data_IF_077331959625
#
_entry.id   IF_077331959625
#
_cell.length_a   1.000
_cell.length_b   1.000
_cell.length_c   1.000
_cell.angle_alpha   90.00
_cell.angle_beta   90.00
_cell.angle_gamma   90.00
#
_symmetry.space_group_name_H-M   'P 1'
#
loop_
_entity.id
_entity.type
_entity.pdbx_description
1 polymer ?
#
# COMPACT_ATOMS: atom_id res chain seq x y z
N UNK A 1 -42.34 -27.26 -33.10
CA UNK A 1 -41.49 -25.91 -33.06
C UNK A 1 -41.73 -25.28 -31.64
N UNK A 2 -43.26 -25.66 -31.14
CA UNK A 2 -43.29 -24.95 -29.45
C UNK A 2 -42.11 -25.86 -28.73
N UNK A 3 -41.89 -27.01 -28.34
CA UNK A 3 -41.20 -27.66 -27.46
C UNK A 3 -39.76 -27.31 -27.65
N UNK A 4 -39.11 -26.66 -28.57
CA UNK A 4 -37.69 -26.07 -29.29
C UNK A 4 -37.42 -24.71 -28.33
N UNK A 5 -38.60 -24.01 -28.95
CA UNK A 5 -38.87 -22.62 -28.50
C UNK A 5 -38.97 -22.72 -26.55
N UNK A 6 -39.40 -23.27 -26.69
CA UNK A 6 -39.52 -23.70 -24.70
C UNK A 6 -38.32 -23.96 -24.13
N UNK A 7 -37.96 -25.06 -24.42
CA UNK A 7 -36.33 -25.39 -24.34
C UNK A 7 -35.13 -24.13 -23.98
N UNK A 8 -35.24 -23.97 -25.03
CA UNK A 8 -34.04 -22.54 -25.67
C UNK A 8 -34.91 -21.24 -24.68
N UNK A 9 -35.76 -21.23 -23.97
CA UNK A 9 -36.24 -20.39 -23.45
C UNK A 9 -36.06 -20.80 -22.02
N UNK A 10 -36.05 -21.88 -21.58
CA UNK A 10 -35.80 -22.64 -20.11
C UNK A 10 -34.03 -22.57 -20.14
N UNK A 11 -33.18 -22.76 -21.02
CA UNK A 11 -31.92 -22.93 -20.78
C UNK A 11 -31.46 -21.28 -20.74
N UNK A 12 -32.32 -20.06 -21.73
CA UNK A 12 -31.97 -19.03 -21.38
C UNK A 12 -32.03 -18.51 -20.29
N UNK A 13 -33.00 -19.12 -19.63
CA UNK A 13 -33.83 -18.73 -18.50
C UNK A 13 -32.42 -18.66 -17.32
N UNK A 14 -32.20 -20.77 -16.99
CA UNK A 14 -31.11 -21.00 -16.49
C UNK A 14 -29.60 -20.14 -16.13
N UNK A 15 -29.46 -19.98 -17.68
CA UNK A 15 -28.22 -19.30 -18.37
C UNK A 15 -27.67 -18.26 -17.59
N UNK A 16 -29.57 -17.18 -17.32
CA UNK A 16 -29.51 -15.89 -16.66
C UNK A 16 -29.49 -15.90 -15.36
N UNK A 17 -30.45 -17.08 -14.85
CA UNK A 17 -30.47 -17.18 -13.58
C UNK A 17 -28.61 -17.81 -12.85
N UNK A 18 -28.22 -18.25 -13.63
CA UNK A 18 -26.91 -19.03 -13.39
C UNK A 18 -25.48 -17.41 -13.77
N UNK A 19 -25.51 -16.58 -14.50
CA UNK A 19 -24.45 -15.77 -14.19
C UNK A 19 -24.58 -14.84 -13.23
N UNK A 20 -23.81 -15.75 -12.19
CA UNK A 20 -23.21 -14.77 -11.00
C UNK A 20 -22.68 -13.68 -11.61
N UNK A 21 -22.87 -12.65 -11.17
CA UNK A 21 -22.77 -11.47 -11.22
C UNK A 21 -21.27 -11.34 -11.21
N UNK A 22 -19.79 -11.27 -12.03
CA UNK A 22 -18.53 -11.68 -11.33
C UNK A 22 -17.88 -10.14 -10.95
N UNK A 23 -19.29 -9.26 -10.35
CA UNK A 23 -18.60 -8.24 -9.77
C UNK A 23 -19.94 -7.84 -8.69
N UNK A 24 -19.43 -7.12 -7.90
CA UNK A 24 -20.16 -6.95 -6.47
C UNK A 24 -20.11 -6.09 -6.01
N UNK A 25 -20.99 -5.14 -5.97
CA UNK A 25 -20.71 -4.17 -4.86
C UNK A 25 -21.06 -4.47 -3.54
N UNK A 26 -19.92 -3.98 -2.44
CA UNK A 26 -20.48 -4.06 -0.96
C UNK A 26 -19.64 -3.33 -0.35
N UNK A 27 -19.88 -3.12 1.18
CA UNK A 27 -19.88 -2.45 2.31
C UNK A 27 -18.72 -3.21 3.75
N UNK A 28 -17.49 -2.44 3.64
CA UNK A 28 -16.46 -3.38 3.77
C UNK A 28 -17.18 -3.65 5.61
N UNK A 29 -17.02 -4.75 6.08
CA UNK A 29 -17.39 -4.94 7.22
C UNK A 29 -16.50 -5.14 8.18
N UNK A 30 -15.18 -6.15 7.80
CA UNK A 30 -13.90 -6.78 8.59
C UNK A 30 -12.77 -6.39 7.74
N UNK A 31 -11.73 -6.38 8.19
CA UNK A 31 -10.25 -6.47 7.33
C UNK A 31 -8.89 -7.22 8.42
N UNK A 32 -8.83 -8.11 7.50
CA UNK A 32 -7.60 -9.15 7.94
C UNK A 32 -6.50 -8.91 7.33
N UNK A 33 -5.64 -7.99 8.06
CA UNK A 33 -4.53 -7.39 7.44
C UNK A 33 -3.68 -8.55 7.57
N UNK A 34 -3.37 -9.15 8.47
CA UNK A 34 -2.09 -10.21 8.42
C UNK A 34 -2.42 -11.35 7.44
N UNK A 35 -3.68 -11.94 7.26
CA UNK A 35 -3.81 -13.18 6.55
C UNK A 35 -4.60 -12.35 4.81
N UNK A 36 -4.57 -11.14 4.66
CA UNK A 36 -5.18 -10.78 3.34
C UNK A 36 -6.43 -10.33 3.22
N UNK A 37 -7.37 -10.86 3.61
CA UNK A 37 -8.93 -11.08 3.84
C UNK A 37 -9.82 -9.77 4.33
N UNK A 38 -10.58 -9.81 4.00
CA UNK A 38 -11.78 -9.05 4.89
C UNK A 38 -12.98 -10.09 4.29
N UNK A 39 -14.14 -9.33 4.83
CA UNK A 39 -15.42 -9.58 4.75
C UNK A 39 -16.59 -8.30 3.98
N UNK A 40 -17.35 -8.94 3.22
CA UNK A 40 -17.88 -7.54 2.62
C UNK A 40 -19.18 -8.31 2.54
N UNK A 41 -20.13 -7.14 2.36
CA UNK A 41 -21.40 -7.04 2.49
C UNK A 41 -22.03 -6.62 1.57
N UNK A 42 -23.06 -7.60 0.67
CA UNK A 42 -23.43 -6.93 -0.78
C UNK A 42 -24.35 -5.84 -0.69
N UNK A 43 -24.07 -4.43 -1.58
CA UNK A 43 -25.68 -3.34 -1.22
C UNK A 43 -26.49 -4.33 -2.38
N UNK A 44 -26.39 -5.46 -2.60
CA UNK A 44 -27.53 -6.22 -3.57
C UNK A 44 -28.89 -6.48 -2.83
N UNK A 45 -28.55 -7.55 -2.33
CA UNK A 45 -29.06 -8.64 -1.61
C UNK A 45 -28.91 -8.48 0.09
N UNK A 46 -27.39 -8.13 0.35
CA UNK A 46 -27.16 -8.16 1.82
C UNK A 46 -26.39 -9.10 2.41
N UNK A 47 -26.17 -10.80 1.28
CA UNK A 47 -24.99 -11.37 1.32
C UNK A 47 -24.03 -10.86 2.18
N UNK A 48 -23.27 -11.73 2.65
CA UNK A 48 -22.02 -11.49 3.66
C UNK A 48 -20.75 -12.28 2.75
N UNK A 49 -19.71 -11.93 2.30
CA UNK A 49 -18.68 -12.99 1.20
C UNK A 49 -17.49 -12.50 2.32
N UNK A 50 -17.30 -13.72 2.74
CA UNK A 50 -16.34 -14.41 3.63
C UNK A 50 -14.60 -14.09 3.59
N UNK A 51 -13.64 -14.06 3.62
CA UNK A 51 -12.63 -14.64 2.92
C UNK A 51 -12.09 -14.06 1.49
N UNK A 52 -12.40 -13.08 1.31
CA UNK A 52 -12.52 -12.14 0.58
C UNK A 52 -10.82 -11.19 -0.14
N UNK A 53 -10.13 -11.67 -1.01
CA UNK A 53 -8.79 -11.45 -0.75
C UNK A 53 -8.79 -9.57 -0.75
N UNK A 54 -7.67 -9.27 -0.12
CA UNK A 54 -7.43 -8.22 -0.22
C UNK A 54 -6.53 -7.39 -1.43
N UNK A 55 -6.26 -8.22 -2.50
CA UNK A 55 -5.49 -8.44 -3.77
C UNK A 55 -5.02 -9.64 -4.26
N UNK A 56 -4.51 -9.52 -5.15
CA UNK A 56 -4.03 -11.01 -6.14
C UNK A 56 -2.40 -10.85 -6.32
N UNK A 57 -1.58 -11.93 -6.18
CA UNK A 57 -0.11 -11.72 -6.51
C UNK A 57 0.93 -10.82 -5.41
N UNK A 58 0.97 -9.34 -6.16
CA UNK A 58 2.16 -8.47 -6.01
C UNK A 58 1.17 -7.62 -4.57
N UNK A 59 0.44 -7.50 -4.91
CA UNK A 59 -0.66 -5.85 -5.17
C UNK A 59 -1.73 -6.52 -3.74
N UNK A 60 -1.71 -5.79 -3.10
CA UNK A 60 -2.38 -5.61 -1.90
C UNK A 60 -3.03 -4.39 -1.08
N UNK A 61 -4.43 -4.24 -1.08
CA UNK A 61 -5.30 -2.48 -0.45
C UNK A 61 -5.41 -3.13 0.20
N UNK A 62 -5.07 -2.40 1.83
CA UNK A 62 -5.83 -2.60 3.05
C UNK A 62 -6.82 -0.86 2.82
N UNK A 63 -8.17 -1.58 3.02
CA UNK A 63 -9.96 -0.63 2.88
C UNK A 63 -9.67 0.01 4.15
N UNK A 64 -10.60 0.41 4.39
CA UNK A 64 -11.11 1.38 5.62
C UNK A 64 -12.46 0.62 5.97
N UNK A 65 -13.13 -0.10 6.73
CA UNK A 65 -13.98 -0.41 7.61
C UNK A 65 -15.10 0.51 7.34
N UNK A 66 -16.36 -0.15 6.97
CA UNK A 66 -17.13 0.85 7.01
C UNK A 66 -17.43 1.32 5.21
N UNK A 67 -16.66 1.48 4.60
CA UNK A 67 -16.52 2.28 3.04
C UNK A 67 -16.97 0.79 2.10
N UNK A 68 -17.36 2.14 0.75
CA UNK A 68 -18.00 0.71 -0.09
C UNK A 68 -16.44 0.06 -1.02
N UNK A 69 -17.22 -1.03 -1.88
CA UNK A 69 -15.83 -1.07 -2.54
C UNK A 69 -16.33 -2.70 -3.36
N UNK A 70 -15.54 -2.40 -4.40
CA UNK A 70 -16.19 -3.44 -5.40
C UNK A 70 -15.24 -4.87 -5.43
N UNK A 71 -15.99 -5.99 -5.38
CA UNK A 71 -15.20 -7.07 -5.11
C UNK A 71 -15.42 -7.95 -6.56
N UNK A 72 -14.29 -8.86 -7.20
CA UNK A 72 -14.95 -9.59 -8.14
C UNK A 72 -14.52 -11.19 -8.08
N UNK A 73 -15.32 -11.75 -8.81
CA UNK A 73 -15.27 -13.71 -8.72
C UNK A 73 -14.09 -13.52 -10.18
N UNK A 74 -13.27 -14.93 -8.70
CA UNK A 74 -11.75 -15.28 -9.28
C UNK A 74 -12.91 -16.83 -10.22
N UNK A 75 -12.10 -16.63 -11.11
CA UNK A 75 -12.92 -18.20 -12.19
C UNK A 75 -14.40 -17.88 -12.05
N UNK A 76 -15.01 -16.97 -12.29
CA UNK A 76 -16.61 -16.82 -11.95
C UNK A 76 -17.07 -17.54 -10.72
N UNK A 77 -16.07 -18.51 -9.66
CA UNK A 77 -17.07 -18.77 -8.97
C UNK A 77 -16.90 -17.79 -7.29
N UNK A 78 -18.27 -18.07 -7.02
CA UNK A 78 -18.61 -16.83 -6.03
C UNK A 78 -18.21 -17.13 -4.44
N UNK A 79 -17.26 -18.49 -3.99
CA UNK A 79 -16.55 -18.71 -3.12
C UNK A 79 -15.04 -18.04 -3.11
N UNK A 80 -14.94 -17.59 -4.43
CA UNK A 80 -13.14 -17.08 -4.23
C UNK A 80 -13.51 -15.39 -4.73
N UNK A 81 -12.93 -14.38 -4.06
CA UNK A 81 -13.43 -13.50 -4.49
C UNK A 81 -12.29 -12.48 -4.20
N UNK A 82 -12.06 -11.38 -4.69
CA UNK A 82 -10.78 -10.44 -5.04
C UNK A 82 -11.39 -8.93 -4.46
N UNK A 83 -11.02 -8.14 -4.05
CA UNK A 83 -10.67 -6.57 -4.14
C UNK A 83 -10.48 -5.93 -5.42
N UNK A 84 -11.17 -6.06 -6.32
CA UNK A 84 -10.85 -4.72 -7.41
C UNK A 84 -10.80 -3.61 -7.33
N UNK A 85 -11.74 -2.59 -6.09
CA UNK A 85 -11.52 -1.24 -5.68
C UNK A 85 -12.21 -0.85 -4.24
N UNK A 86 -11.55 -0.25 -3.45
CA UNK A 86 -11.87 0.31 -2.62
C UNK A 86 -12.61 2.14 -2.51
N UNK A 87 -13.01 2.48 -1.82
CA UNK A 87 -13.51 4.38 -1.54
C UNK A 87 -12.16 5.08 -1.07
N UNK A 88 -11.69 4.16 0.02
CA UNK A 88 -11.19 4.73 0.84
C UNK A 88 -9.97 3.20 0.92
N UNK A 89 -8.63 3.80 1.23
CA UNK A 89 -7.88 3.17 1.50
C UNK A 89 -6.36 3.64 2.57
N UNK A 90 -6.05 2.62 3.46
CA UNK A 90 -5.45 3.15 4.61
C UNK A 90 -3.75 2.55 4.32
N UNK A 91 -3.41 1.65 3.53
CA UNK A 91 -2.30 1.31 3.27
C UNK A 91 -2.60 0.25 1.87
N UNK A 92 -1.54 0.23 0.92
CA UNK A 92 -0.97 -0.39 -0.29
C UNK A 92 0.42 -0.83 -0.01
N UNK A 93 0.19 -2.22 -0.28
CA UNK A 93 1.69 -2.44 -0.53
C UNK A 93 1.35 -3.03 -1.57
N UNK A 94 3.04 -3.32 -1.91
CA UNK A 94 3.26 -3.91 -3.36
C UNK A 94 4.94 -4.71 -3.45
N UNK A 95 4.80 -5.83 -3.25
CA UNK A 95 5.73 -7.23 -3.09
C UNK A 95 6.19 -7.51 -4.41
N UNK A 96 7.36 -7.48 -4.38
CA UNK A 96 8.06 -7.94 -5.89
C UNK A 96 9.75 -8.92 -5.29
N UNK A 97 9.62 -9.52 -4.91
CA UNK A 97 10.66 -10.89 -4.14
C UNK A 97 11.36 -9.99 -3.09
N UNK A 98 12.38 -9.57 -2.86
CA UNK A 98 12.99 -8.57 -2.00
C UNK A 98 12.71 -7.62 -1.93
N UNK A 99 12.00 -7.07 -2.45
CA UNK A 99 11.05 -5.53 -2.83
C UNK A 99 10.03 -5.39 -2.51
N UNK A 100 9.71 -4.02 -1.50
CA UNK A 100 8.62 -3.94 -0.98
C UNK A 100 8.01 -2.43 -1.34
N UNK A 101 7.17 -1.74 -1.65
CA UNK A 101 6.73 -0.64 -1.09
C UNK A 101 5.45 -0.29 -0.40
N UNK A 102 5.69 0.36 0.11
CA UNK A 102 4.48 0.90 1.13
C UNK A 102 4.17 2.28 1.33
N UNK A 103 2.77 1.92 0.60
CA UNK A 103 2.42 3.61 1.03
C UNK A 103 0.74 3.62 2.08
N UNK A 104 0.96 4.60 2.81
CA UNK A 104 0.00 5.20 3.38
C UNK A 104 0.10 6.45 3.54
N UNK A 105 -1.52 6.59 4.23
CA UNK A 105 -1.85 8.69 4.53
C UNK A 105 -0.71 9.72 4.39
N UNK A 106 0.18 9.16 5.09
CA UNK A 106 1.92 10.32 5.74
C UNK A 106 2.78 9.61 5.71
N UNK A 107 2.80 8.41 5.09
CA UNK A 107 4.18 7.71 5.12
C UNK A 107 4.45 7.00 3.92
N UNK A 108 5.41 6.91 2.73
CA UNK A 108 5.75 5.96 1.63
C UNK A 108 7.01 5.77 2.02
N UNK A 109 7.13 4.03 1.80
CA UNK A 109 8.62 3.32 2.29
C UNK A 109 8.50 2.53 1.03
N UNK A 110 10.13 2.46 1.16
CA UNK A 110 10.79 1.14 -0.48
C UNK A 110 11.73 0.67 0.45
N UNK A 111 11.83 -0.72 0.46
CA UNK A 111 12.82 -1.27 1.27
C UNK A 111 13.41 -2.25 0.13
N UNK A 112 14.58 -2.75 -0.31
CA UNK A 112 15.15 -3.44 -0.78
C UNK A 112 16.02 -4.42 -0.10
N UNK A 113 16.08 -5.78 0.70
CA UNK A 113 16.59 -6.60 1.20
C UNK A 113 17.34 -6.04 2.63
N UNK A 114 18.04 -5.18 3.06
CA UNK A 114 18.77 -4.45 3.76
C UNK A 114 18.90 -3.10 3.56
N UNK A 115 17.92 -2.17 2.90
CA UNK A 115 18.23 -0.81 2.34
C UNK A 115 16.44 -0.35 2.60
N UNK A 116 16.88 0.74 3.07
CA UNK A 116 15.30 1.33 3.58
C UNK A 116 14.87 2.71 2.59
N UNK A 117 14.22 3.42 1.81
CA UNK A 117 14.32 5.05 1.72
C UNK A 117 12.89 5.03 1.99
N UNK A 118 12.64 5.76 3.05
CA UNK A 118 10.97 6.71 3.95
C UNK A 118 10.73 8.29 3.51
N UNK A 119 9.58 8.34 3.08
CA UNK A 119 9.49 9.62 2.86
C UNK A 119 7.96 10.02 4.04
N UNK A 120 7.54 10.95 4.55
CA UNK A 120 7.00 11.42 5.23
C UNK A 120 6.74 12.72 5.41
N UNK A 121 5.60 13.23 6.18
CA UNK A 121 5.21 14.20 6.71
C UNK A 121 6.30 14.95 7.45
N UNK A 122 7.54 14.35 7.73
CA UNK A 122 8.22 14.41 9.22
C UNK A 122 9.79 14.99 7.84
N UNK A 123 9.87 14.22 6.86
CA UNK A 123 10.99 14.30 6.10
C UNK A 123 11.49 13.20 5.28
N UNK A 124 12.61 12.86 5.30
CA UNK A 124 13.44 11.71 5.17
C UNK A 124 14.05 10.83 5.44
N UNK A 125 14.23 9.47 5.39
CA UNK A 125 15.20 8.57 5.91
C UNK A 125 15.79 8.13 4.42
N UNK A 126 16.86 7.07 5.10
CA UNK A 126 17.60 6.88 3.98
C UNK A 126 18.67 5.75 4.69
N UNK A 127 18.10 4.35 4.77
CA UNK A 127 18.84 3.63 5.83
C UNK A 127 19.70 2.63 5.09
N UNK A 128 20.69 2.13 5.50
CA UNK A 128 21.04 0.55 5.11
C UNK A 128 21.84 0.10 5.85
N UNK A 129 21.39 -1.39 6.13
CA UNK A 129 21.83 -1.79 7.20
C UNK A 129 21.64 -1.45 8.82
N UNK A 130 22.81 -1.47 9.52
CA UNK A 130 22.92 -0.35 10.67
C UNK A 130 23.05 0.96 10.30
N UNK A 131 23.24 1.95 9.45
CA UNK A 131 23.44 2.98 9.08
C UNK A 131 22.37 3.55 8.40
N UNK A 132 22.61 5.21 9.09
CA UNK A 132 21.40 6.02 8.29
C UNK A 132 21.84 7.53 7.67
N UNK A 133 21.65 8.10 6.83
CA UNK A 133 22.10 9.10 6.08
C UNK A 133 22.11 10.39 7.35
N UNK A 134 21.80 10.73 7.88
CA UNK A 134 21.23 11.70 8.85
C UNK A 134 22.76 11.78 10.03
N UNK A 135 23.03 10.93 10.57
CA UNK A 135 24.14 10.87 11.61
C UNK A 135 25.11 10.91 10.52
N UNK A 136 25.74 9.94 9.45
CA UNK A 136 26.82 9.96 8.69
C UNK A 136 27.11 11.55 8.23
N UNK A 137 25.92 12.46 7.37
CA UNK A 137 25.95 13.55 7.46
C UNK A 137 26.27 14.55 8.35
N UNK A 138 25.86 14.65 9.55
CA UNK A 138 25.93 15.10 10.85
C UNK A 138 27.57 14.92 11.67
N UNK A 139 27.90 13.62 11.50
CA UNK A 139 29.51 13.38 11.95
C UNK A 139 30.14 13.51 10.87
N UNK A 140 29.91 14.00 9.80
CA UNK A 140 31.15 14.73 8.34
C UNK A 140 30.94 16.30 8.97
N UNK A 141 29.82 17.09 9.03
CA UNK A 141 30.12 18.13 9.45
C UNK A 141 30.73 18.46 10.78
N UNK A 142 30.34 17.67 12.03
CA UNK A 142 30.80 17.91 13.14
C UNK A 142 32.61 17.60 12.72
N UNK A 143 33.38 16.70 11.86
CA UNK A 143 34.50 16.62 11.55
C UNK A 143 35.20 17.90 11.05
N UNK A 144 34.68 18.09 9.72
CA UNK A 144 34.82 19.39 9.18
C UNK A 144 35.18 20.98 10.02
N UNK A 145 34.03 21.17 10.97
CA UNK A 145 34.32 22.27 12.04
C UNK A 145 35.29 22.26 12.84
N UNK A 146 35.55 20.61 12.96
CA UNK A 146 37.35 20.90 13.59
C UNK A 146 38.10 21.34 13.05
N UNK A 147 38.31 21.56 11.78
CA UNK A 147 39.56 21.50 11.24
C UNK A 147 40.39 23.21 11.53
N UNK A 148 41.39 23.48 11.98
CA UNK A 148 41.95 24.16 12.36
C UNK A 148 43.18 24.75 10.88
N UNK A 149 42.54 26.08 10.46
CA UNK A 149 43.98 26.76 9.24
C UNK A 149 44.54 27.47 9.52
N UNK A 150 45.71 27.16 9.92
CA UNK A 150 46.83 28.28 10.12
C UNK A 150 47.51 29.51 9.15
N UNK A 151 47.15 29.02 8.32
CA UNK A 151 47.20 30.34 7.48
C UNK A 151 45.94 30.07 6.10
N UNK A 152 45.30 31.38 5.73
CA UNK A 152 44.23 31.87 4.55
C UNK A 152 42.87 31.65 5.51
N UNK A 153 42.06 30.99 4.52
CA UNK A 153 40.57 31.24 5.27
C UNK A 153 40.18 29.95 5.75
N UNK A 154 39.86 30.59 7.14
CA UNK A 154 39.26 29.52 7.83
C UNK A 154 38.10 28.73 7.64
N UNK A 155 37.47 27.78 8.20
CA UNK A 155 35.69 27.22 7.84
C UNK A 155 34.63 27.95 9.04
N UNK A 156 34.21 28.48 8.11
CA UNK A 156 33.10 29.60 8.45
C UNK A 156 32.17 28.09 9.70
N UNK A 157 32.62 28.06 10.60
CA UNK A 157 31.56 26.93 11.94
C UNK A 157 30.15 27.54 11.77
N UNK A 158 29.80 28.90 11.92
CA UNK A 158 28.42 29.32 12.04
C UNK A 158 28.06 28.73 10.80
N UNK A 159 28.08 29.22 9.40
CA UNK A 159 27.63 28.44 8.85
C UNK A 159 27.54 27.25 8.24
N UNK A 160 28.47 26.40 8.66
CA UNK A 160 28.24 24.66 9.07
C UNK A 160 26.82 24.27 9.99
N UNK A 161 26.81 24.86 10.92
CA UNK A 161 25.87 24.77 12.36
C UNK A 161 24.51 25.42 11.08
N UNK A 162 24.08 26.07 10.54
CA UNK A 162 23.14 26.19 9.89
C UNK A 162 22.96 25.23 8.52
N UNK A 163 24.46 25.21 8.09
CA UNK A 163 23.72 23.47 7.01
C UNK A 163 23.54 22.24 7.78
N UNK A 164 23.66 22.33 8.64
CA UNK A 164 23.89 21.20 9.87
C UNK A 164 21.92 21.07 9.60
N UNK A 165 21.97 22.18 10.51
CA UNK A 165 20.17 22.40 11.10
C UNK A 165 19.17 22.32 9.81
N UNK A 166 19.27 22.72 8.74
CA UNK A 166 18.51 22.75 7.61
C UNK A 166 18.45 21.33 7.17
N UNK A 167 19.49 20.58 7.46
CA UNK A 167 20.24 19.02 7.01
C UNK A 167 18.80 18.58 8.13
N UNK A 168 18.93 18.45 8.87
CA UNK A 168 18.46 18.33 9.99
C UNK A 168 16.61 18.15 10.02
N UNK A 169 16.18 19.45 9.52
CA UNK A 169 14.88 19.56 9.33
C UNK A 169 14.20 18.82 7.88
N UNK A 170 15.26 18.45 7.25
CA UNK A 170 14.99 17.36 6.05
C UNK A 170 14.80 16.53 6.33
N UNK A 171 15.96 15.64 6.92
CA UNK A 171 16.68 14.37 7.13
C UNK A 171 15.70 13.88 8.74
N UNK A 172 15.17 12.76 8.86
CA UNK A 172 14.71 11.96 9.44
C UNK A 172 15.92 10.88 10.37
N UNK A 173 15.47 10.69 11.29
CA UNK A 173 16.83 9.42 12.02
C UNK A 173 15.87 7.93 11.50
#
# INVERSE_FOLDING_TARGET
MKAFDDFKKTVNDISKDNISEGNVWGTISEVNWEEKTMTVISLKDGLEYFDVLLGIGSYYQKPVIGTKCLIGALENKATSMFLIAAEQVEEILINVKDNECIVKENETVLKTGNTEAKISDKGYSFKKGGESLKPILNDWIDEVSKIIVVNGTTINVAKMNLIKQRLNSVLIA
#
